data_IF_306258603927
#
_entry.id   IF_306258603927
#
_cell.length_a   1.000
_cell.length_b   1.000
_cell.length_c   1.000
_cell.angle_alpha   90.00
_cell.angle_beta   90.00
_cell.angle_gamma   90.00
#
_symmetry.space_group_name_H-M   'P 1'
#
loop_
_entity.id
_entity.type
_entity.pdbx_description
1 polymer ?
#
# COMPACT_ATOMS: atom_id res chain seq x y z
N UNK A 1 -6.15 27.25 41.18
CA UNK A 1 -7.41 27.15 40.68
C UNK A 1 -7.79 27.59 39.21
N UNK A 2 -7.60 29.54 39.16
CA UNK A 2 -8.05 30.13 37.73
C UNK A 2 -7.05 30.07 36.93
N UNK A 3 -5.72 29.94 37.15
CA UNK A 3 -4.91 29.50 35.92
C UNK A 3 -4.82 28.07 35.70
N UNK A 4 -5.18 27.37 36.33
CA UNK A 4 -5.75 25.65 35.56
C UNK A 4 -6.77 25.63 34.78
N UNK A 5 -7.53 25.94 35.07
CA UNK A 5 -8.59 26.21 34.25
C UNK A 5 -8.49 27.11 33.28
N UNK A 6 -7.92 28.24 32.92
CA UNK A 6 -7.27 28.80 31.58
C UNK A 6 -6.40 28.53 30.83
N UNK A 7 -5.77 27.23 31.62
CA UNK A 7 -4.53 26.56 31.00
C UNK A 7 -5.04 25.72 29.92
N UNK A 8 -6.34 24.56 30.19
CA UNK A 8 -7.23 23.92 29.66
C UNK A 8 -7.87 24.57 28.58
N UNK A 9 -8.52 25.60 28.84
CA UNK A 9 -9.18 25.91 27.63
C UNK A 9 -8.43 26.60 26.60
N UNK A 10 -7.42 26.71 26.66
CA UNK A 10 -5.94 27.53 25.71
C UNK A 10 -5.81 25.95 25.06
N UNK A 11 -5.87 24.90 25.79
CA UNK A 11 -5.46 23.83 24.94
C UNK A 11 -6.32 23.22 24.30
N UNK A 12 -7.52 23.47 24.69
CA UNK A 12 -8.60 22.80 23.15
C UNK A 12 -8.93 23.95 22.59
N UNK A 13 -8.41 25.18 22.44
CA UNK A 13 -8.21 26.17 21.23
C UNK A 13 -7.14 25.61 20.08
N UNK A 14 -6.64 25.05 20.44
CA UNK A 14 -5.04 24.00 19.62
C UNK A 14 -5.67 22.78 19.01
N UNK A 15 -6.74 22.30 19.54
CA UNK A 15 -7.03 20.97 18.62
C UNK A 15 -7.41 21.49 17.33
N UNK A 16 -6.33 21.34 16.19
CA UNK A 16 -6.92 21.79 14.98
C UNK A 16 -7.52 19.70 14.47
N UNK A 17 -8.82 20.10 14.19
CA UNK A 17 -9.54 19.08 13.09
C UNK A 17 -8.32 18.53 12.18
N UNK A 18 -7.88 17.18 12.37
CA UNK A 18 -7.67 16.10 11.20
C UNK A 18 -7.84 15.71 10.47
N UNK A 19 -8.29 16.56 9.32
CA UNK A 19 -9.00 16.27 7.80
C UNK A 19 -7.70 14.56 7.62
N UNK A 20 -8.37 13.03 8.17
CA UNK A 20 -8.13 12.60 7.33
C UNK A 20 -8.92 12.09 5.80
N UNK A 21 -7.49 11.85 5.51
CA UNK A 21 -7.62 11.97 4.12
C UNK A 21 -8.10 10.33 3.89
N UNK A 22 -9.30 10.15 2.50
CA UNK A 22 -9.57 9.07 2.21
C UNK A 22 -8.26 8.37 1.03
N UNK A 23 -8.03 7.28 0.74
CA UNK A 23 -7.63 6.46 0.42
C UNK A 23 -7.07 7.29 -1.31
N UNK A 24 -7.98 7.82 -2.03
CA UNK A 24 -7.69 8.59 -3.37
C UNK A 24 -7.21 9.89 -3.10
N UNK A 25 -7.30 11.06 -1.85
CA UNK A 25 -6.96 12.04 -1.92
C UNK A 25 -6.26 13.05 -1.93
N UNK A 26 -4.87 12.20 -1.92
CA UNK A 26 -3.44 12.27 -1.46
C UNK A 26 -3.10 13.18 -3.06
N UNK A 27 -2.81 14.56 -3.05
CA UNK A 27 -2.97 15.28 -4.64
C UNK A 27 -1.83 14.25 -5.71
N UNK A 28 -0.80 13.80 -5.22
CA UNK A 28 0.05 12.81 -5.92
C UNK A 28 -0.23 12.03 -6.20
N UNK A 29 -1.38 10.91 -5.23
CA UNK A 29 -1.60 9.29 -5.66
C UNK A 29 -2.91 9.53 -6.91
N UNK A 30 -3.52 10.99 -6.84
CA UNK A 30 -4.51 10.96 -7.42
C UNK A 30 -4.27 10.89 -9.28
N UNK A 31 -2.82 11.35 -9.68
CA UNK A 31 -2.16 11.54 -10.42
C UNK A 31 -1.57 9.74 -11.15
N UNK A 32 -1.57 9.05 -10.02
CA UNK A 32 -1.04 7.91 -9.80
C UNK A 32 -1.32 6.56 -9.19
N UNK A 33 -2.71 6.57 -9.73
CA UNK A 33 -3.58 5.51 -8.77
C UNK A 33 -3.26 4.06 -8.94
N UNK A 34 -2.37 3.69 -9.76
CA UNK A 34 -2.34 2.46 -9.29
C UNK A 34 -1.11 1.94 -8.24
N UNK A 35 -0.16 3.10 -7.79
CA UNK A 35 0.72 3.51 -6.36
C UNK A 35 -0.49 3.36 -5.12
N UNK A 36 -1.44 3.46 -5.46
CA UNK A 36 -2.16 3.88 -4.32
C UNK A 36 -2.19 2.83 -2.97
N UNK A 37 -2.09 3.05 -2.00
CA UNK A 37 -1.44 2.25 -0.94
C UNK A 37 -2.72 2.30 -0.23
N UNK A 38 -3.76 1.27 -0.16
CA UNK A 38 -4.88 1.67 0.17
C UNK A 38 -4.78 1.25 2.06
N UNK A 39 -3.86 -0.05 2.66
CA UNK A 39 -3.87 -0.29 3.94
C UNK A 39 -2.47 -1.19 4.26
N UNK A 40 -1.92 -1.34 5.25
CA UNK A 40 -1.00 -2.06 5.79
C UNK A 40 -1.63 -3.06 6.80
N UNK A 41 -1.33 -4.01 7.08
CA UNK A 41 -1.89 -5.25 8.04
C UNK A 41 -0.49 -5.55 8.55
N UNK A 42 -0.13 -5.76 9.77
CA UNK A 42 0.85 -6.13 10.58
C UNK A 42 0.34 -6.92 11.55
N UNK A 43 0.19 -8.53 11.60
CA UNK A 43 -0.08 -9.50 12.94
C UNK A 43 1.37 -10.35 13.17
N UNK A 44 1.18 -10.59 14.32
CA UNK A 44 1.71 -12.31 14.60
C UNK A 44 0.87 -13.54 13.66
N UNK A 45 1.92 -14.50 12.98
CA UNK A 45 1.08 -15.02 12.14
C UNK A 45 0.73 -16.15 12.66
N UNK A 46 -0.48 -16.48 12.21
CA UNK A 46 -1.44 -17.39 12.95
C UNK A 46 -0.83 -19.10 12.91
N UNK A 47 -0.08 -19.31 11.91
CA UNK A 47 0.56 -20.35 11.55
C UNK A 47 1.72 -20.70 11.96
N UNK A 48 2.47 -19.43 12.04
CA UNK A 48 3.89 -19.73 12.89
C UNK A 48 3.68 -18.65 13.52
N UNK A 49 3.93 -18.52 14.90
CA UNK A 49 3.62 -17.29 16.16
C UNK A 49 4.94 -16.21 16.16
N UNK A 50 5.93 -17.22 15.93
CA UNK A 50 7.67 -16.67 16.23
C UNK A 50 7.92 -15.70 14.75
N UNK A 51 6.87 -15.24 13.93
CA UNK A 51 6.84 -14.58 12.56
C UNK A 51 5.59 -13.58 13.02
N UNK A 52 6.04 -12.51 11.71
CA UNK A 52 5.42 -11.65 11.40
C UNK A 52 4.63 -11.54 9.87
N UNK A 53 3.12 -11.69 10.03
CA UNK A 53 2.05 -11.56 8.22
C UNK A 53 2.21 -10.05 8.54
N UNK A 54 2.59 -9.95 7.91
CA UNK A 54 2.19 -8.16 6.65
C UNK A 54 1.30 -8.34 5.33
N UNK A 55 0.89 -7.96 5.44
CA UNK A 55 -0.19 -7.48 4.17
C UNK A 55 -0.29 -6.08 3.71
N UNK A 56 0.16 -5.83 2.10
CA UNK A 56 -0.37 -4.87 1.94
C UNK A 56 -1.23 -4.42 0.54
N UNK A 57 -2.43 -3.80 0.75
CA UNK A 57 -3.31 -3.24 -0.18
C UNK A 57 -3.29 -2.44 -1.41
N UNK A 58 -3.32 -2.21 -2.19
CA UNK A 58 -3.29 -1.25 -3.40
C UNK A 58 -4.45 -1.09 -4.41
N UNK A 59 -4.93 -0.51 -4.37
CA UNK A 59 -5.61 0.01 -5.79
C UNK A 59 -7.13 -0.44 -5.74
N UNK A 60 -7.83 1.13 -4.78
CA UNK A 60 -8.95 1.11 -3.95
C UNK A 60 -9.96 0.93 -5.16
N UNK A 61 -11.75 0.33 -4.61
CA UNK A 61 -12.65 0.53 -4.98
C UNK A 61 -13.13 -0.11 -6.16
N UNK A 62 -12.61 -1.54 -6.07
CA UNK A 62 -12.60 -2.76 -6.83
C UNK A 62 -13.70 -3.07 -6.73
N UNK A 63 -14.79 -2.78 -7.00
CA UNK A 63 -15.89 -3.51 -6.54
C UNK A 63 -16.52 -4.53 -7.54
N UNK A 64 -17.03 -5.67 -6.51
CA UNK A 64 -17.50 -6.77 -7.94
C UNK A 64 -18.55 -6.27 -9.28
N UNK A 65 -19.22 -5.29 -9.32
CA UNK A 65 -19.92 -4.77 -10.45
C UNK A 65 -19.38 -4.04 -11.49
N UNK A 66 -17.85 -3.66 -11.32
CA UNK A 66 -16.40 -3.36 -12.17
C UNK A 66 -16.65 -4.57 -13.00
N UNK A 67 -16.45 -5.45 -12.60
CA UNK A 67 -15.80 -6.94 -13.41
C UNK A 67 -16.67 -6.66 -14.97
N UNK A 68 -15.55 -7.59 -16.00
CA UNK A 68 -14.76 -8.63 -15.36
C UNK A 68 -13.12 -8.17 -15.87
N UNK A 69 -13.34 -6.64 -15.84
CA UNK A 69 -12.08 -5.77 -15.75
C UNK A 69 -11.54 -5.14 -14.60
N UNK A 70 -10.63 -5.42 -13.69
CA UNK A 70 -10.28 -4.88 -12.58
C UNK A 70 -8.50 -4.29 -12.91
N UNK A 71 -8.37 -3.50 -12.01
CA UNK A 71 -6.72 -2.95 -12.39
C UNK A 71 -5.92 -3.62 -11.44
N UNK A 72 -4.61 -3.95 -12.44
CA UNK A 72 -3.53 -4.96 -11.26
C UNK A 72 -2.23 -3.55 -11.42
N UNK A 73 -1.70 -4.20 -10.34
CA UNK A 73 -0.14 -3.70 -10.23
C UNK A 73 0.25 -2.82 -11.14
N UNK A 74 1.01 -1.54 -11.38
CA UNK A 74 1.92 -0.92 -11.91
C UNK A 74 2.88 -1.33 -12.06
N UNK A 75 3.51 -1.38 -13.11
CA UNK A 75 5.21 -2.03 -13.78
C UNK A 75 6.28 -1.35 -13.39
N UNK A 76 5.71 0.20 -13.58
CA UNK A 76 7.03 1.37 -13.33
C UNK A 76 6.59 1.93 -11.85
N UNK A 77 6.14 0.99 -10.98
CA UNK A 77 5.94 1.54 -9.21
C UNK A 77 6.80 0.95 -8.47
N UNK A 78 7.16 1.75 -7.61
CA UNK A 78 8.55 0.94 -6.38
C UNK A 78 7.68 0.68 -5.26
N UNK A 79 6.89 -0.47 -5.65
CA UNK A 79 6.06 -0.94 -4.16
C UNK A 79 7.13 -1.61 -3.22
N UNK A 80 7.49 -0.69 -2.51
CA UNK A 80 8.33 -1.33 -0.91
C UNK A 80 7.32 -1.24 0.18
N UNK A 81 7.75 -2.52 1.58
CA UNK A 81 7.75 -2.55 2.66
C UNK A 81 8.75 -2.19 3.70
N UNK A 82 8.61 -0.70 4.42
CA UNK A 82 9.94 -0.66 5.13
C UNK A 82 10.02 -1.02 6.37
N UNK A 83 10.88 -1.69 7.31
CA UNK A 83 10.95 -2.52 8.75
C UNK A 83 12.28 -1.87 9.06
N UNK A 84 11.32 -1.32 10.06
CA UNK A 84 12.54 -0.67 11.21
C UNK A 84 12.17 -1.54 12.72
N UNK A 85 13.08 -2.45 13.16
CA UNK A 85 12.90 -3.24 14.11
C UNK A 85 14.18 -3.26 15.44
N UNK A 86 14.82 -2.04 14.82
CA UNK A 86 16.37 -1.77 16.02
C UNK A 86 16.27 -0.22 16.03
N UNK A 87 15.59 0.72 16.47
CA UNK A 87 15.52 2.14 16.59
C UNK A 87 16.89 2.60 16.86
N UNK A 88 17.95 1.53 16.77
CA UNK A 88 19.39 2.41 16.85
C UNK A 88 19.79 2.52 15.47
N UNK A 89 19.21 1.50 14.29
CA UNK A 89 20.00 1.54 13.05
C UNK A 89 19.49 2.47 12.60
N UNK A 90 20.77 3.42 11.75
CA UNK A 90 19.82 4.55 10.67
C UNK A 90 19.19 4.02 9.68
N UNK A 91 17.89 4.26 9.52
CA UNK A 91 17.55 3.72 8.23
C UNK A 91 16.42 2.63 8.55
N UNK A 92 16.04 1.89 7.15
CA UNK A 92 15.38 0.50 7.56
C UNK A 92 16.30 -0.86 7.74
N UNK A 93 15.96 -1.38 8.53
CA UNK A 93 16.69 -3.00 8.88
C UNK A 93 16.19 -4.13 7.94
N UNK A 94 15.51 -3.78 7.08
CA UNK A 94 14.74 -4.73 6.19
C UNK A 94 13.41 -3.92 4.96
N UNK A 95 14.18 -3.90 3.76
CA UNK A 95 13.13 -3.57 2.75
C UNK A 95 12.27 -4.51 2.03
N UNK A 96 11.52 -4.80 2.17
CA UNK A 96 10.83 -5.70 0.75
C UNK A 96 10.16 -5.31 0.05
N UNK A 97 10.92 -5.32 -1.70
CA UNK A 97 10.64 -4.48 -2.73
C UNK A 97 9.83 -5.68 -3.37
N UNK A 98 8.79 -5.20 -4.40
CA UNK A 98 8.00 -5.79 -5.28
C UNK A 98 7.72 -5.22 -6.76
N UNK A 99 8.59 -6.14 -7.42
CA UNK A 99 8.08 -5.39 -9.12
C UNK A 99 7.27 -6.08 -9.70
N UNK A 100 6.57 -5.53 -10.69
CA UNK A 100 5.18 -6.09 -11.41
C UNK A 100 6.11 -6.47 -12.60
N UNK A 101 5.52 -7.34 -13.94
CA UNK A 101 5.70 -7.71 -14.87
C UNK A 101 4.30 -7.88 -15.44
N UNK A 102 4.21 -7.05 -16.26
CA UNK A 102 2.17 -7.76 -17.07
C UNK A 102 3.07 -8.20 -18.83
N UNK A 103 2.24 -9.33 -18.66
CA UNK A 103 2.48 -9.74 -20.64
C UNK A 103 1.15 -10.62 -20.65
N UNK A 104 0.87 -9.87 -22.12
CA UNK A 104 -0.37 -10.95 -23.16
C UNK A 104 0.03 -12.44 -23.27
N UNK A 105 -0.90 -12.97 -22.30
CA UNK A 105 -0.73 -14.88 -22.96
C UNK A 105 -0.76 -14.84 -24.61
N UNK A 106 -1.64 -13.99 -24.85
CA UNK A 106 -2.30 -14.46 -26.34
C UNK A 106 -1.80 -12.43 -26.68
N UNK A 107 -0.20 -12.52 -27.20
CA UNK A 107 -0.32 -11.37 -28.25
C UNK A 107 -1.08 -10.67 -29.27
N UNK A 108 -2.14 -11.62 -29.78
CA UNK A 108 -2.70 -11.35 -30.78
C UNK A 108 -3.50 -10.16 -30.43
N UNK A 109 -4.28 -9.73 -29.21
CA UNK A 109 -4.98 -9.17 -28.97
C UNK A 109 -4.32 -8.21 -27.78
N UNK A 110 -5.34 -7.18 -27.48
CA UNK A 110 -5.18 -6.40 -26.34
C UNK A 110 -6.23 -6.30 -25.03
N UNK A 111 -7.10 -7.71 -25.68
CA UNK A 111 -8.20 -7.42 -24.29
C UNK A 111 -7.87 -8.20 -23.81
N UNK A 112 -8.26 -7.46 -22.26
CA UNK A 112 -8.05 -8.14 -20.82
C UNK A 112 -8.88 -9.54 -20.52
N UNK A 113 -10.07 -9.77 -20.88
CA UNK A 113 -10.32 -10.81 -21.45
C UNK A 113 -10.71 -11.28 -22.64
N UNK A 114 -10.48 -12.59 -22.88
CA UNK A 114 -10.65 -13.65 -24.23
C UNK A 114 -11.32 -15.24 -24.38
N UNK A 115 -12.23 -15.07 -24.12
CA UNK A 115 -12.67 -16.36 -25.02
C UNK A 115 -13.23 -17.33 -23.38
N UNK A 116 -13.30 -16.15 -22.39
CA UNK A 116 -13.75 -16.42 -20.92
C UNK A 116 -12.74 -16.71 -20.36
N UNK A 117 -11.51 -16.22 -20.49
CA UNK A 117 -10.17 -16.60 -19.76
C UNK A 117 -9.56 -14.93 -19.67
N UNK A 118 -8.76 -14.81 -18.61
CA UNK A 118 -7.89 -13.67 -18.46
C UNK A 118 -6.90 -13.59 -19.27
N UNK A 119 -6.29 -12.59 -20.24
CA UNK A 119 -5.16 -12.82 -21.05
C UNK A 119 -4.12 -11.73 -20.30
N UNK A 120 -4.29 -10.65 -19.38
CA UNK A 120 -3.59 -10.57 -18.57
C UNK A 120 -2.42 -10.83 -17.87
N UNK A 121 -1.48 -11.61 -17.49
CA UNK A 121 -0.66 -12.80 -16.64
C UNK A 121 0.26 -11.29 -16.24
N UNK A 122 0.11 -11.10 -14.52
CA UNK A 122 0.96 -10.37 -14.05
C UNK A 122 1.84 -11.33 -12.98
N UNK A 123 2.90 -11.20 -13.24
CA UNK A 123 4.34 -11.73 -12.05
C UNK A 123 4.40 -10.76 -11.34
N UNK A 124 5.16 -11.26 -10.75
CA UNK A 124 6.31 -10.21 -9.38
C UNK A 124 7.59 -10.81 -9.53
N UNK A 125 8.36 -9.90 -8.73
CA UNK A 125 9.47 -10.38 -8.27
C UNK A 125 9.62 -9.86 -7.05
N UNK A 126 10.20 -10.24 -6.28
CA UNK A 126 10.40 -9.85 -4.58
C UNK A 126 11.69 -10.25 -4.00
N UNK A 127 12.12 -8.92 -4.03
CA UNK A 127 13.76 -8.52 -3.37
C UNK A 127 13.69 -8.18 -2.16
N UNK A 128 14.54 -8.69 -0.70
CA UNK A 128 14.80 -8.44 0.59
C UNK A 128 16.18 -8.15 0.20
N UNK A 129 16.08 -6.45 1.19
CA UNK A 129 17.09 -5.92 1.31
C UNK A 129 17.49 -5.24 3.06
N UNK A 130 18.64 -5.79 3.63
CA UNK A 130 18.84 -5.49 4.80
C UNK A 130 20.37 -4.69 4.49
N UNK A 131 20.37 -3.69 4.02
CA UNK A 131 21.67 -3.34 4.16
C UNK A 131 21.18 -1.71 4.03
N UNK A 132 20.05 -1.18 4.20
CA UNK A 132 19.71 0.14 4.15
C UNK A 132 19.16 0.94 2.56
N UNK A 133 18.94 -0.34 1.68
CA UNK A 133 17.94 -0.32 0.44
C UNK A 133 18.87 0.13 -0.85
#
# INVERSE_FOLDING_TARGET
MKHTTLLIALCLLLVRSAWASSHREAPLISNDPLGDNTDLYAFRSPDNPNTVTIIACYVPMQLPHGGPNYYGFGENIRYEIHIDNDISTPGDDIIYRFTFTKVFEDPSTFFYIRLGMQNHKTTYHLEKSTDGG
#
